data_IF_429616643801
#
_entry.id   IF_429616643801
#
_cell.length_a   1.000
_cell.length_b   1.000
_cell.length_c   1.000
_cell.angle_alpha   90.00
_cell.angle_beta   90.00
_cell.angle_gamma   90.00
#
_symmetry.space_group_name_H-M   'P 1'
#
loop_
_entity.id
_entity.type
_entity.pdbx_description
1 polymer ?
#
# COMPACT_ATOMS: atom_id res chain seq x y z
N UNK A 1 22.83 15.57 -29.60
CA UNK A 1 23.45 14.88 -28.47
C UNK A 1 21.87 15.06 -27.95
N UNK A 2 20.95 13.68 -28.07
CA UNK A 2 19.85 13.12 -27.32
C UNK A 2 20.31 12.92 -26.00
N UNK A 3 19.37 13.64 -25.18
CA UNK A 3 18.84 12.56 -23.64
C UNK A 3 18.29 11.67 -23.45
N UNK A 4 19.14 11.26 -22.48
CA UNK A 4 18.15 9.95 -22.54
C UNK A 4 18.51 9.35 -20.46
N UNK A 5 17.28 9.81 -20.21
CA UNK A 5 17.33 9.33 -18.41
C UNK A 5 15.74 9.50 -17.77
N UNK A 6 14.85 8.92 -18.80
CA UNK A 6 13.40 8.61 -18.41
C UNK A 6 13.42 7.37 -17.26
N UNK A 7 12.84 7.35 -16.39
CA UNK A 7 12.40 6.11 -15.38
C UNK A 7 11.38 5.29 -15.77
N UNK A 8 11.87 4.76 -16.29
CA UNK A 8 10.80 3.81 -17.20
C UNK A 8 10.27 2.27 -16.26
N UNK A 9 9.14 2.31 -15.94
CA UNK A 9 8.30 1.27 -16.44
C UNK A 9 6.68 1.81 -16.63
N UNK A 10 6.64 1.36 -18.03
CA UNK A 10 5.11 1.15 -18.72
C UNK A 10 4.79 -0.49 -18.07
N UNK A 11 3.81 -0.88 -17.26
CA UNK A 11 3.15 -1.65 -17.73
C UNK A 11 1.27 -1.48 -17.20
N UNK A 12 0.63 -1.81 -17.91
CA UNK A 12 -0.86 -0.48 -17.88
C UNK A 12 -1.90 -1.75 -17.42
N UNK A 13 -2.81 0.07 -16.88
CA UNK A 13 -4.21 -0.83 -16.85
C UNK A 13 -4.51 0.92 -17.87
N UNK A 14 -4.88 1.54 -18.57
CA UNK A 14 -5.61 2.82 -19.21
C UNK A 14 -6.96 2.44 -18.77
N UNK A 15 -7.27 3.37 -17.66
CA UNK A 15 -8.62 4.16 -17.49
C UNK A 15 -8.28 5.57 -17.74
N UNK A 16 -9.05 6.26 -18.75
CA UNK A 16 -8.33 7.64 -18.98
C UNK A 16 -9.91 8.61 -18.19
N UNK A 17 -8.93 9.28 -17.49
CA UNK A 17 -9.66 10.64 -16.54
C UNK A 17 -8.46 11.54 -16.94
N UNK A 18 -9.13 12.13 -18.01
CA UNK A 18 -8.32 13.83 -18.35
C UNK A 18 -7.86 14.98 -16.92
N UNK A 19 -7.43 14.95 -16.44
CA UNK A 19 -6.53 16.01 -15.51
C UNK A 19 -5.54 17.27 -16.45
N UNK A 20 -6.80 18.52 -16.26
CA UNK A 20 -6.06 19.77 -16.24
C UNK A 20 -5.30 20.15 -15.71
N UNK A 21 -3.89 19.77 -16.02
CA UNK A 21 -2.21 20.08 -15.49
C UNK A 21 -2.44 21.75 -14.73
N UNK A 22 -2.61 21.55 -14.02
CA UNK A 22 -1.84 22.93 -13.04
C UNK A 22 0.02 22.42 -12.72
N UNK A 23 0.52 23.42 -14.11
CA UNK A 23 1.93 23.74 -13.74
C UNK A 23 2.34 24.56 -12.50
N UNK A 24 2.53 24.07 -11.33
CA UNK A 24 3.42 24.95 -10.41
C UNK A 24 4.81 25.46 -10.70
N UNK A 25 5.53 26.87 -10.68
CA UNK A 25 6.35 27.00 -11.19
C UNK A 25 6.95 27.40 -9.79
N UNK A 26 7.99 26.57 -9.50
CA UNK A 26 8.63 26.90 -8.15
C UNK A 26 9.13 26.19 -7.42
N UNK A 27 10.37 25.07 -7.68
CA UNK A 27 11.13 24.63 -6.31
C UNK A 27 12.49 24.38 -6.80
N UNK A 28 13.35 25.35 -6.94
CA UNK A 28 14.87 25.31 -7.05
C UNK A 28 15.15 24.33 -6.41
N UNK A 29 14.90 22.71 -6.13
CA UNK A 29 15.56 21.53 -5.31
C UNK A 29 16.97 21.69 -6.16
N UNK A 30 17.86 21.65 -5.05
CA UNK A 30 19.15 21.28 -5.78
C UNK A 30 19.12 19.77 -5.59
N UNK A 31 19.34 19.15 -6.82
CA UNK A 31 20.05 18.26 -7.37
C UNK A 31 20.38 17.10 -5.87
N UNK A 32 19.81 16.15 -5.76
CA UNK A 32 20.10 15.39 -4.49
C UNK A 32 19.94 13.41 -5.19
N UNK A 33 20.84 12.56 -4.30
CA UNK A 33 20.28 11.17 -4.42
C UNK A 33 20.88 10.73 -3.06
N UNK A 34 20.12 9.22 -2.87
CA UNK A 34 20.59 8.56 -1.89
C UNK A 34 21.66 7.57 -2.36
N UNK A 35 22.44 7.28 -1.46
CA UNK A 35 23.44 6.10 -2.24
C UNK A 35 23.04 4.80 -1.87
N UNK A 36 22.80 4.29 -3.03
CA UNK A 36 22.01 2.57 -3.03
C UNK A 36 23.09 1.77 -3.10
N UNK A 37 22.53 0.67 -2.59
CA UNK A 37 22.88 -0.55 -2.89
C UNK A 37 21.99 -1.61 -3.23
N UNK A 38 22.52 -2.70 -3.30
CA UNK A 38 21.36 -4.14 -3.63
C UNK A 38 19.77 -4.00 -2.68
N UNK A 39 20.21 -3.90 -1.70
CA UNK A 39 19.06 -3.78 -0.56
C UNK A 39 17.98 -2.58 -1.20
N UNK A 40 18.73 -1.43 -1.72
CA UNK A 40 17.38 -0.43 -1.66
C UNK A 40 16.53 -0.29 -3.22
N UNK A 41 17.47 -0.81 -4.22
CA UNK A 41 17.17 -1.48 -5.41
C UNK A 41 15.44 -2.15 -4.66
N UNK A 42 15.70 -3.56 -4.11
CA UNK A 42 14.83 -4.62 -3.34
C UNK A 42 13.73 -3.69 -2.78
N UNK A 43 13.89 -2.66 -2.08
CA UNK A 43 13.01 -1.82 -1.29
C UNK A 43 12.04 -0.96 -2.35
N UNK A 44 12.62 -0.38 -3.68
CA UNK A 44 12.07 0.49 -4.54
C UNK A 44 11.18 -0.16 -5.47
N UNK A 45 11.05 -1.64 -5.52
CA UNK A 45 10.45 -2.79 -5.79
C UNK A 45 8.97 -2.75 -5.64
N UNK A 46 9.09 -2.49 -4.04
CA UNK A 46 7.57 -3.12 -3.67
C UNK A 46 6.63 -2.14 -4.05
N UNK A 47 5.72 -2.44 -3.08
CA UNK A 47 4.23 -1.51 -3.36
C UNK A 47 4.13 -0.58 -2.32
N UNK A 48 3.92 0.12 -2.14
CA UNK A 48 3.51 1.38 -1.37
C UNK A 48 1.99 1.88 -1.78
N UNK A 49 1.87 2.31 -0.22
CA UNK A 49 0.67 3.39 -0.39
C UNK A 49 0.39 4.34 0.63
N UNK A 50 -0.20 5.51 0.18
CA UNK A 50 -0.12 6.41 1.51
C UNK A 50 -1.14 6.00 2.30
N UNK A 51 -0.55 6.65 3.58
CA UNK A 51 -1.42 6.07 5.02
C UNK A 51 -2.84 6.42 4.96
N UNK A 52 -3.30 7.94 4.46
CA UNK A 52 -4.71 8.31 4.02
C UNK A 52 -5.39 7.35 3.24
N UNK A 53 -5.06 6.72 2.66
CA UNK A 53 -5.51 5.29 1.75
C UNK A 53 -5.90 4.39 2.02
N UNK A 54 -4.90 3.76 3.28
CA UNK A 54 -4.86 2.92 4.36
C UNK A 54 -6.33 2.86 5.42
N UNK A 55 -6.26 4.18 5.52
CA UNK A 55 -7.69 4.50 6.56
C UNK A 55 -8.69 4.91 5.83
N UNK A 56 -8.58 5.28 4.96
CA UNK A 56 -10.17 5.14 3.95
C UNK A 56 -10.39 3.49 3.92
N UNK A 57 -9.77 2.82 3.01
CA UNK A 57 -9.76 1.76 3.04
C UNK A 57 -10.28 1.02 4.57
N UNK A 58 -9.68 1.18 5.63
CA UNK A 58 -10.35 0.76 6.98
C UNK A 58 -11.93 1.18 6.65
N UNK A 59 -11.91 2.27 6.75
CA UNK A 59 -13.31 3.02 6.84
C UNK A 59 -14.59 2.04 6.22
N UNK A 60 -13.82 2.60 4.99
CA UNK A 60 -14.98 1.72 3.51
C UNK A 60 -15.13 0.49 3.64
N UNK A 61 -14.28 -0.41 4.15
CA UNK A 61 -14.27 -1.92 4.47
C UNK A 61 -15.23 -2.24 5.64
N UNK A 62 -15.34 -1.17 6.83
CA UNK A 62 -15.71 -1.43 8.22
C UNK A 62 -17.70 -1.98 7.81
N UNK A 63 -18.02 -1.03 6.59
CA UNK A 63 -19.56 -1.51 6.34
C UNK A 63 -20.10 -2.62 5.46
N UNK A 64 -18.96 -3.09 4.68
CA UNK A 64 -18.88 -3.84 3.46
C UNK A 64 -19.08 -5.40 4.11
N UNK A 65 -20.43 -6.37 3.38
CA UNK A 65 -20.76 -7.69 4.28
C UNK A 65 -19.88 -8.65 3.46
N UNK A 66 -19.20 -9.33 3.78
CA UNK A 66 -17.87 -10.47 3.34
C UNK A 66 -18.73 -11.07 2.41
N UNK A 67 -19.79 -11.76 2.75
CA UNK A 67 -20.35 -13.14 2.12
C UNK A 67 -21.49 -12.44 0.83
N UNK A 68 -21.06 -11.07 0.59
CA UNK A 68 -21.76 -10.67 -0.65
C UNK A 68 -20.82 -10.67 -1.92
N UNK A 69 -21.18 -11.13 -2.68
CA UNK A 69 -20.05 -11.68 -3.69
C UNK A 69 -19.53 -10.06 -4.51
N UNK A 70 -20.40 -9.22 -4.58
CA UNK A 70 -20.28 -7.77 -5.22
C UNK A 70 -19.25 -7.48 -4.47
N UNK A 71 -19.38 -7.52 -2.81
CA UNK A 71 -18.61 -6.81 -1.69
C UNK A 71 -17.28 -7.48 -1.60
N UNK A 72 -17.24 -8.52 -1.64
CA UNK A 72 -15.75 -9.08 -2.34
C UNK A 72 -15.27 -8.39 -3.24
N UNK A 73 -15.86 -8.69 -4.04
CA UNK A 73 -14.79 -8.34 -5.54
C UNK A 73 -14.47 -6.20 -5.17
N UNK A 74 -15.18 -5.87 -4.96
CA UNK A 74 -14.82 -4.00 -4.20
C UNK A 74 -13.86 -4.50 -3.36
N UNK A 75 -13.49 -5.46 -2.66
CA UNK A 75 -12.78 -5.21 -1.03
C UNK A 75 -10.96 -5.75 -1.98
N UNK A 76 -11.63 -6.81 -2.63
CA UNK A 76 -10.32 -7.02 -3.73
C UNK A 76 -10.06 -6.00 -4.37
N UNK A 77 -10.94 -5.53 -5.08
CA UNK A 77 -10.48 -4.25 -6.65
C UNK A 77 -9.80 -3.00 -5.47
N UNK A 78 -10.19 -2.86 -4.60
CA UNK A 78 -9.87 -1.79 -3.77
C UNK A 78 -7.96 -2.18 -2.52
N UNK A 79 -8.04 -3.35 -2.40
CA UNK A 79 -6.57 -3.83 -2.21
C UNK A 79 -5.52 -3.73 -3.16
N UNK A 80 -6.30 -4.07 -4.36
CA UNK A 80 -5.19 -4.25 -5.43
C UNK A 80 -4.62 -2.71 -6.41
N UNK A 81 -5.94 -1.70 -6.20
CA UNK A 81 -5.56 -0.18 -6.41
C UNK A 81 -4.55 0.56 -5.35
N UNK A 82 -4.58 -0.18 -4.04
CA UNK A 82 -3.45 0.16 -3.10
C UNK A 82 -2.48 0.58 -3.23
N UNK A 83 -1.94 -0.78 -4.05
CA UNK A 83 -0.65 -1.71 -4.53
C UNK A 83 -0.23 -0.17 -5.15
N UNK A 84 0.57 0.86 -5.27
CA UNK A 84 1.77 1.51 -6.22
C UNK A 84 2.89 1.36 -5.75
N UNK A 85 3.92 1.87 -6.62
CA UNK A 85 5.10 2.06 -7.19
C UNK A 85 5.54 2.53 -5.42
N UNK A 86 6.95 2.27 -5.26
CA UNK A 86 7.47 2.90 -3.89
C UNK A 86 8.01 4.89 -4.42
N UNK A 87 7.60 4.99 -3.40
CA UNK A 87 7.44 6.55 -3.36
C UNK A 87 8.83 7.24 -3.24
N UNK A 88 9.82 6.48 -3.45
CA UNK A 88 11.33 7.37 -3.61
C UNK A 88 11.86 6.59 -4.94
N UNK A 89 13.09 7.07 -5.29
CA UNK A 89 13.79 6.06 -6.05
C UNK A 89 15.42 6.79 -5.97
N UNK A 90 16.44 7.04 -6.75
CA UNK A 90 17.32 7.06 -5.71
C UNK A 90 17.80 8.54 -6.54
N UNK A 91 17.01 9.12 -7.34
CA UNK A 91 17.20 10.50 -7.77
C UNK A 91 15.56 11.40 -7.39
N UNK A 92 14.87 10.55 -6.29
CA UNK A 92 13.67 10.91 -5.69
C UNK A 92 13.58 10.75 -3.80
N UNK A 93 13.94 11.39 -3.41
CA UNK A 93 13.64 11.41 -1.88
C UNK A 93 12.37 10.94 -1.37
N UNK A 94 12.50 10.20 -0.38
CA UNK A 94 11.08 9.76 0.50
C UNK A 94 10.52 10.94 1.19
N UNK A 95 9.01 10.84 0.71
CA UNK A 95 7.98 11.96 1.10
C UNK A 95 8.06 12.38 2.60
N UNK A 96 7.72 13.43 3.05
CA UNK A 96 7.46 13.60 4.30
C UNK A 96 6.49 12.98 5.03
N UNK A 97 5.07 13.24 4.44
CA UNK A 97 3.92 11.78 4.40
C UNK A 97 3.89 10.79 4.49
N UNK A 98 3.14 10.15 5.28
CA UNK A 98 3.06 8.72 5.94
C UNK A 98 2.80 7.81 4.75
N UNK A 99 3.73 6.99 4.33
CA UNK A 99 3.72 5.71 3.34
C UNK A 99 3.79 4.64 4.21
N UNK A 100 2.85 3.97 3.13
CA UNK A 100 2.75 2.05 3.87
C UNK A 100 3.52 1.05 3.09
N UNK A 101 4.27 0.30 3.31
CA UNK A 101 4.63 -0.69 2.88
C UNK A 101 3.87 -1.75 2.54
N UNK A 102 3.29 -2.26 1.58
CA UNK A 102 2.53 -2.98 1.06
C UNK A 102 2.45 -4.71 0.75
N UNK A 103 3.82 -4.41 0.76
CA UNK A 103 4.75 -6.03 0.00
C UNK A 103 5.60 -7.08 1.33
N UNK A 104 5.50 -6.09 2.29
CA UNK A 104 6.31 -6.82 3.29
C UNK A 104 6.22 -6.56 4.57
N UNK A 105 5.90 -7.12 5.86
CA UNK A 105 5.88 -6.53 7.15
C UNK A 105 4.44 -7.20 7.52
N UNK A 106 3.72 -6.57 9.38
CA UNK A 106 2.45 -6.98 9.44
C UNK A 106 1.45 -6.50 8.57
N UNK A 107 1.82 -5.39 8.17
CA UNK A 107 -0.14 -5.11 7.56
C UNK A 107 0.45 -5.54 5.95
N UNK A 108 1.16 -6.23 5.26
CA UNK A 108 1.31 -6.85 4.33
C UNK A 108 0.65 -7.97 4.65
N UNK A 109 1.29 -8.79 5.55
CA UNK A 109 0.93 -10.14 6.08
C UNK A 109 -1.02 -10.28 6.55
N UNK A 110 -1.33 -8.73 6.83
CA UNK A 110 -2.89 -8.82 7.60
C UNK A 110 -3.85 -8.38 6.22
N UNK A 111 -2.68 -8.09 4.93
CA UNK A 111 -3.71 -8.04 2.85
C UNK A 111 -3.64 -8.96 2.91
N UNK A 112 -2.83 -10.07 3.08
CA UNK A 112 -3.04 -11.25 2.65
C UNK A 112 -3.81 -12.56 3.33
N UNK A 113 -3.63 -12.23 4.54
CA UNK A 113 -5.22 -13.00 5.55
C UNK A 113 -6.36 -12.28 5.02
N UNK A 114 -6.51 -10.99 4.80
CA UNK A 114 -7.86 -10.39 4.17
C UNK A 114 -8.63 -11.33 2.88
N UNK A 115 -7.07 -11.14 1.83
CA UNK A 115 -7.51 -11.54 0.58
C UNK A 115 -7.51 -13.02 0.43
N UNK A 116 -7.12 -13.94 1.50
CA UNK A 116 -7.63 -15.43 1.75
C UNK A 116 -9.03 -15.17 2.28
N UNK A 117 -9.19 -14.81 3.69
CA UNK A 117 -10.33 -14.94 3.83
C UNK A 117 -11.96 -14.36 3.35
N UNK A 118 -11.50 -13.43 1.84
CA UNK A 118 -12.33 -13.19 0.70
C UNK A 118 -12.53 -14.30 -0.29
N UNK A 119 -11.37 -15.17 -0.27
CA UNK A 119 -11.66 -16.10 -1.42
C UNK A 119 -12.26 -17.16 -1.13
N UNK A 120 -13.31 -16.91 -0.99
CA UNK A 120 -14.73 -17.86 -0.53
C UNK A 120 -14.68 -18.54 -1.70
N UNK A 121 -14.78 -19.69 -2.24
CA UNK A 121 -15.13 -20.50 -3.57
C UNK A 121 -16.86 -19.96 -3.80
N UNK A 122 -16.99 -19.92 -4.57
CA UNK A 122 -17.94 -19.16 -5.48
C UNK A 122 -19.43 -20.26 -4.89
N UNK A 123 -20.32 -19.88 -4.23
CA UNK A 123 -21.29 -21.19 -3.72
C UNK A 123 -22.14 -21.09 -4.99
N UNK A 124 -21.98 -21.97 -5.94
CA UNK A 124 -22.79 -22.38 -6.66
C UNK A 124 -24.29 -23.15 -6.19
N UNK A 125 -24.78 -22.83 -4.78
CA UNK A 125 -25.55 -22.66 -3.85
C UNK A 125 -25.40 -22.01 -2.36
N UNK A 126 -26.11 -21.62 -2.22
CA UNK A 126 -26.04 -21.47 -0.48
C UNK A 126 -26.39 -22.67 0.59
N UNK A 127 -27.02 -23.43 -0.11
CA UNK A 127 -27.58 -24.63 0.13
C UNK A 127 -26.69 -25.80 1.23
N UNK A 128 -25.30 -25.32 0.50
CA UNK A 128 -24.32 -26.60 0.90
C UNK A 128 -22.86 -25.75 1.89
N UNK A 129 -23.47 -24.44 2.14
CA UNK A 129 -22.36 -23.75 2.87
C UNK A 129 -23.19 -24.08 4.56
N UNK A 130 -22.30 -24.95 5.29
CA UNK A 130 -22.45 -24.93 6.81
C UNK A 130 -22.68 -23.61 7.93
N UNK A 131 -23.89 -23.50 8.58
CA UNK A 131 -23.21 -22.43 9.54
C UNK A 131 -21.92 -22.27 10.02
N UNK A 132 -21.19 -23.24 10.37
CA UNK A 132 -19.96 -23.55 10.94
C UNK A 132 -19.40 -22.78 10.08
N UNK A 133 -18.92 -23.05 8.32
CA UNK A 133 -17.85 -22.42 7.86
C UNK A 133 -18.05 -20.79 7.73
N UNK A 134 -19.20 -20.95 7.39
CA UNK A 134 -19.85 -18.76 7.33
C UNK A 134 -18.90 -17.86 8.94
N UNK A 135 -19.26 -19.14 10.10
CA UNK A 135 -18.89 -18.19 11.23
C UNK A 135 -17.34 -18.58 11.20
N UNK A 136 -16.77 -19.53 10.69
CA UNK A 136 -15.21 -19.56 10.30
C UNK A 136 -14.55 -18.26 9.17
N UNK A 137 -15.39 -18.14 8.32
CA UNK A 137 -15.30 -17.12 7.33
C UNK A 137 -14.77 -15.47 7.97
N UNK A 138 -16.58 -15.50 9.09
CA UNK A 138 -16.52 -14.20 9.32
C UNK A 138 -15.04 -14.13 10.40
N UNK A 139 -15.07 -14.76 11.17
CA UNK A 139 -13.76 -14.94 12.40
C UNK A 139 -12.38 -14.45 11.51
N UNK A 140 -12.33 -15.23 10.26
CA UNK A 140 -11.28 -14.58 9.82
C UNK A 140 -10.62 -13.50 9.00
N UNK A 141 -12.12 -12.98 8.31
CA UNK A 141 -12.16 -11.67 8.01
C UNK A 141 -12.24 -10.47 9.16
N UNK A 142 -13.11 -11.05 9.83
CA UNK A 142 -12.55 -9.71 11.41
C UNK A 142 -11.88 -9.58 11.61
N UNK A 143 -10.99 -10.70 11.88
CA UNK A 143 -9.31 -10.69 12.74
C UNK A 143 -8.60 -9.82 11.95
N UNK A 144 -8.21 -10.10 10.33
CA UNK A 144 -7.48 -9.25 9.48
C UNK A 144 -8.07 -7.75 9.26
N UNK A 145 -9.26 -7.54 9.20
CA UNK A 145 -9.34 -5.97 9.01
C UNK A 145 -9.03 -5.32 10.54
N UNK A 146 -9.27 -6.29 11.65
CA UNK A 146 -8.83 -5.55 12.96
C UNK A 146 -7.20 -5.57 12.88
N UNK A 147 -6.69 -5.99 12.52
CA UNK A 147 -5.17 -5.87 12.24
C UNK A 147 -4.96 -5.08 11.56
N UNK A 148 -5.65 -4.83 10.38
CA UNK A 148 -5.12 -3.37 9.68
C UNK A 148 -6.25 -2.33 10.11
N UNK A 149 -6.62 -2.16 10.43
CA UNK A 149 -7.20 -1.36 11.52
C UNK A 149 -6.25 -0.50 12.30
N UNK A 150 -6.06 -1.69 13.34
CA UNK A 150 -4.72 -1.48 14.21
C UNK A 150 -3.36 -0.71 14.03
N UNK A 151 -3.24 -1.56 13.23
CA UNK A 151 -1.80 -0.73 12.64
C UNK A 151 -1.76 0.48 11.74
N UNK A 152 -3.09 0.98 11.12
CA UNK A 152 -3.33 2.28 10.47
C UNK A 152 -3.74 2.86 11.41
N UNK A 153 -3.87 3.21 12.75
CA UNK A 153 -4.24 3.78 14.01
C UNK A 153 -3.08 4.18 14.98
N UNK A 154 -1.79 3.71 14.50
CA UNK A 154 -1.02 4.01 15.55
C UNK A 154 -0.43 5.32 15.39
N UNK A 155 -0.09 5.88 16.35
CA UNK A 155 0.34 7.30 16.87
C UNK A 155 1.67 7.44 16.92
N UNK A 156 2.44 6.66 17.38
CA UNK A 156 3.81 7.26 17.70
C UNK A 156 4.59 6.38 16.47
N UNK A 157 5.43 7.38 16.06
CA UNK A 157 6.34 7.23 14.80
C UNK A 157 7.09 5.77 14.63
N UNK A 158 7.66 5.36 15.67
CA UNK A 158 8.62 4.11 15.65
C UNK A 158 7.43 2.62 15.31
N UNK A 159 6.29 2.78 16.58
CA UNK A 159 5.70 1.69 16.01
C UNK A 159 4.79 1.43 14.83
N UNK A 160 4.80 2.78 14.02
CA UNK A 160 4.67 3.05 12.89
C UNK A 160 5.30 2.28 12.31
N UNK A 161 6.32 2.63 12.33
CA UNK A 161 7.60 1.98 11.24
C UNK A 161 8.23 0.55 11.90
N UNK A 162 7.74 0.38 12.82
CA UNK A 162 7.80 -1.74 12.85
C UNK A 162 6.75 -2.04 12.38
N UNK A 163 5.81 -1.22 11.98
CA UNK A 163 4.59 -2.20 11.28
C UNK A 163 4.82 -1.80 9.52
N UNK A 164 6.03 -0.89 8.76
CA UNK A 164 5.90 -0.87 8.06
C UNK A 164 5.31 0.08 7.35
N UNK A 165 4.91 1.15 8.00
CA UNK A 165 4.36 2.69 7.74
C UNK A 165 5.36 3.70 8.42
N UNK A 166 6.26 4.52 7.33
CA UNK A 166 7.06 4.95 7.48
C UNK A 166 7.17 6.73 6.70
N UNK A 167 7.62 7.62 7.74
CA UNK A 167 7.64 9.12 6.90
C UNK A 167 9.57 8.85 6.22
N UNK A 168 9.82 9.91 5.72
CA UNK A 168 10.74 10.32 5.66
C UNK A 168 12.01 9.89 6.76
N UNK A 169 11.82 10.29 7.75
CA UNK A 169 12.67 10.35 9.04
C UNK A 169 12.98 9.01 9.21
N UNK A 170 11.69 8.25 9.76
CA UNK A 170 11.92 7.30 10.27
C UNK A 170 12.08 6.05 8.78
N UNK A 171 12.04 6.51 7.54
CA UNK A 171 12.23 5.76 6.58
C UNK A 171 14.29 5.30 6.42
N UNK A 172 14.69 6.53 7.09
CA UNK A 172 16.09 7.08 5.96
C UNK A 172 16.90 6.38 7.79
N UNK A 173 16.13 6.77 8.90
CA UNK A 173 16.65 6.06 10.22
C UNK A 173 16.69 4.37 9.89
N UNK A 174 15.25 3.86 10.07
CA UNK A 174 15.86 2.40 10.23
C UNK A 174 16.42 1.60 8.59
N UNK A 175 16.72 2.22 7.53
CA UNK A 175 17.49 1.35 6.43
C UNK A 175 18.91 2.31 6.18
N UNK A 176 19.13 3.52 7.21
CA UNK A 176 20.79 4.07 7.08
C UNK A 176 20.65 4.63 6.03
N UNK A 177 19.64 5.48 5.51
CA UNK A 177 19.65 6.36 3.97
C UNK A 177 20.24 7.37 4.22
N UNK A 178 20.95 7.59 3.56
CA UNK A 178 20.85 9.52 3.80
C UNK A 178 21.57 10.17 2.83
N UNK A 179 20.48 11.45 2.38
CA UNK A 179 19.71 12.03 1.37
C UNK A 179 21.56 12.95 0.96
N UNK A 180 22.30 13.30 0.09
CA UNK A 180 23.11 14.08 -0.52
C UNK A 180 22.96 14.82 -1.46
N UNK A 181 23.04 16.33 -1.05
CA UNK A 181 23.02 17.29 -1.71
C UNK A 181 24.34 17.29 -2.77
N UNK A 182 24.15 17.28 -4.14
CA UNK A 182 25.42 17.96 -4.77
C UNK A 182 25.46 19.41 -5.09
#
# INVERSE_FOLDING_TARGET
MVEEGGCLRQTGASLATSMVGSANPGSNVKGGKYVWSDRELLMHLQNYTPLILLIDFVEKTRTKRFYEAGERYEILMLIFIMRKGAPFCENKRFPEEYWVNLSVGPIAEAFDRLSAAIDIPDPQLPIHMTVTDLTSWKQQFDAAILDIRRFAYYTEPQMLADVGVYNRTTFEERFGLHWRIE
#
